data_IF_987377661077
#
_entry.id   IF_987377661077
#
_cell.length_a   1.000
_cell.length_b   1.000
_cell.length_c   1.000
_cell.angle_alpha   90.00
_cell.angle_beta   90.00
_cell.angle_gamma   90.00
#
_symmetry.space_group_name_H-M   'P 1'
#
loop_
_entity.id
_entity.type
_entity.pdbx_description
1 polymer ?
#
# COMPACT_ATOMS: atom_id res chain seq x y z
N UNK A 1 -42.48 37.69 50.81
CA UNK A 1 -42.77 36.60 49.58
C UNK A 1 -42.37 36.61 48.38
N UNK A 2 -41.98 35.93 47.90
CA UNK A 2 -41.22 34.71 46.57
C UNK A 2 -39.78 35.67 45.91
N UNK A 3 -38.96 35.31 46.77
CA UNK A 3 -37.75 34.88 46.22
C UNK A 3 -37.35 34.08 45.00
N UNK A 4 -37.23 34.15 43.96
CA UNK A 4 -36.25 33.74 42.51
C UNK A 4 -35.12 33.94 42.07
N UNK A 5 -34.54 32.91 42.92
CA UNK A 5 -32.81 32.50 42.00
C UNK A 5 -33.15 32.21 40.61
N UNK A 6 -32.92 32.52 40.23
CA UNK A 6 -32.50 32.18 38.72
C UNK A 6 -31.16 31.47 38.79
N UNK A 7 -31.38 30.07 38.88
CA UNK A 7 -30.09 28.92 38.50
C UNK A 7 -29.56 29.34 37.33
N UNK A 8 -28.44 29.96 37.48
CA UNK A 8 -27.02 29.61 36.22
C UNK A 8 -27.13 28.31 36.25
N UNK A 9 -27.49 27.33 35.22
CA UNK A 9 -26.59 25.97 34.79
C UNK A 9 -26.00 26.55 33.79
N UNK A 10 -24.25 26.43 34.16
CA UNK A 10 -23.54 26.40 33.05
C UNK A 10 -23.59 24.97 32.49
N UNK A 11 -24.12 24.95 31.43
CA UNK A 11 -23.48 23.51 30.62
C UNK A 11 -22.29 24.30 30.06
N UNK A 12 -21.11 23.46 30.56
CA UNK A 12 -19.80 23.08 30.10
C UNK A 12 -20.30 22.22 28.44
N UNK A 13 -20.50 23.04 27.24
CA UNK A 13 -20.45 22.64 26.04
C UNK A 13 -19.22 22.32 25.82
N UNK A 14 -18.65 21.13 26.37
CA UNK A 14 -17.68 20.09 25.68
C UNK A 14 -17.98 20.22 24.57
N UNK A 15 -16.80 20.88 23.56
CA UNK A 15 -16.51 21.31 22.36
C UNK A 15 -16.73 19.99 21.80
N UNK A 16 -17.07 18.74 22.00
CA UNK A 16 -17.06 17.93 20.76
C UNK A 16 -16.51 18.02 19.52
N UNK A 17 -15.10 18.12 19.44
CA UNK A 17 -14.97 18.26 18.05
C UNK A 17 -14.93 17.15 17.46
N UNK A 18 -16.54 17.08 16.97
CA UNK A 18 -16.67 16.04 15.64
C UNK A 18 -15.35 15.68 14.48
N UNK A 19 -14.46 15.18 14.89
CA UNK A 19 -13.57 15.10 13.55
C UNK A 19 -14.55 14.11 12.86
N UNK A 20 -15.36 14.53 11.96
CA UNK A 20 -16.12 14.08 10.78
C UNK A 20 -15.07 13.30 10.31
N UNK A 21 -14.82 11.59 10.67
CA UNK A 21 -14.41 11.19 10.38
C UNK A 21 -14.18 10.29 8.87
N UNK A 22 -13.08 11.10 7.82
CA UNK A 22 -12.92 10.95 6.79
C UNK A 22 -13.08 9.33 6.54
N UNK A 23 -13.66 9.13 5.36
CA UNK A 23 -13.77 7.48 5.30
C UNK A 23 -12.73 7.18 4.18
N UNK A 24 -12.09 5.89 5.02
CA UNK A 24 -10.25 5.89 5.00
C UNK A 24 -10.32 4.17 4.74
N UNK A 25 -9.67 3.28 3.49
CA UNK A 25 -9.20 2.27 3.80
C UNK A 25 -8.96 1.80 4.90
N UNK A 26 -9.40 0.77 5.17
CA UNK A 26 -8.92 -0.14 6.34
C UNK A 26 -7.83 -1.01 6.03
N UNK A 27 -7.08 -1.47 6.60
CA UNK A 27 -5.77 -2.40 6.61
C UNK A 27 -6.20 -3.85 6.34
N UNK A 28 -5.87 -4.43 5.18
CA UNK A 28 -6.85 -5.74 4.91
C UNK A 28 -5.80 -6.78 5.92
N UNK A 29 -5.20 -6.78 6.36
CA UNK A 29 -4.74 -7.65 7.53
C UNK A 29 -5.61 -7.45 9.17
N UNK A 30 -6.50 -6.09 9.28
CA UNK A 30 -7.18 -6.02 10.28
C UNK A 30 -8.99 -6.45 9.65
N UNK A 31 -9.34 -6.35 8.50
CA UNK A 31 -10.29 -6.85 7.87
C UNK A 31 -10.29 -6.83 6.85
N UNK A 32 -9.94 -7.90 6.12
CA UNK A 32 -10.16 -8.26 4.84
C UNK A 32 -11.36 -8.39 4.10
N UNK A 33 -11.33 -7.64 3.25
CA UNK A 33 -12.66 -7.23 2.78
C UNK A 33 -13.24 -8.35 1.39
N UNK A 34 -12.49 -9.57 1.13
CA UNK A 34 -13.06 -10.88 0.26
C UNK A 34 -13.55 -11.82 1.38
N UNK A 35 -13.27 -11.92 2.55
CA UNK A 35 -14.33 -12.51 2.90
C UNK A 35 -15.62 -12.70 3.38
N UNK A 36 -16.07 -11.01 3.10
CA UNK A 36 -17.64 -11.45 2.80
C UNK A 36 -17.95 -11.90 1.74
N UNK A 37 -17.29 -12.04 0.41
CA UNK A 37 -17.88 -12.45 -0.70
C UNK A 37 -18.13 -13.75 -0.82
N UNK A 38 -18.83 -14.43 -1.08
CA UNK A 38 -19.00 -16.26 -1.16
C UNK A 38 -17.18 -16.87 -2.17
N UNK A 39 -17.20 -17.83 -1.42
CA UNK A 39 -15.80 -18.17 -1.89
C UNK A 39 -15.63 -18.43 -3.17
N UNK A 40 -16.92 -18.94 -4.13
CA UNK A 40 -16.88 -19.18 -5.74
C UNK A 40 -16.83 -17.47 -6.00
N UNK A 41 -16.58 -16.72 -5.44
CA UNK A 41 -16.69 -15.19 -6.48
C UNK A 41 -15.37 -14.51 -6.07
N UNK A 42 -15.13 -15.24 -4.87
CA UNK A 42 -13.81 -14.10 -4.00
C UNK A 42 -12.75 -14.12 -4.79
N UNK A 43 -12.38 -15.37 -5.65
CA UNK A 43 -11.35 -15.80 -6.21
C UNK A 43 -11.26 -15.43 -7.27
N UNK A 44 -12.57 -14.71 -8.45
CA UNK A 44 -12.76 -14.14 -8.94
C UNK A 44 -12.31 -12.16 -8.99
N UNK A 45 -13.08 -12.02 -8.07
CA UNK A 45 -13.23 -10.33 -7.67
C UNK A 45 -11.64 -10.08 -6.79
N UNK A 46 -10.85 -11.15 -6.55
CA UNK A 46 -9.60 -11.11 -6.06
C UNK A 46 -8.44 -11.08 -7.46
N UNK A 47 -8.95 -11.78 -8.30
CA UNK A 47 -8.04 -11.58 -9.37
C UNK A 47 -7.79 -10.36 -10.51
N UNK A 48 -9.02 -9.79 -10.22
CA UNK A 48 -9.26 -8.17 -11.13
C UNK A 48 -9.01 -6.95 -10.07
N UNK A 49 -9.34 -7.08 -9.04
CA UNK A 49 -9.09 -5.68 -7.57
C UNK A 49 -7.97 -6.07 -6.45
N UNK A 50 -7.86 -4.93 -5.80
CA UNK A 50 -7.47 -5.11 -4.90
C UNK A 50 -8.85 -4.78 -4.00
N UNK A 51 -9.45 -4.92 -3.08
CA UNK A 51 -10.56 -4.72 -2.30
C UNK A 51 -10.04 -4.36 -0.51
N UNK A 52 -10.21 -3.16 -0.24
CA UNK A 52 -10.17 -2.60 1.25
C UNK A 52 -11.60 -2.16 1.63
N UNK A 53 -12.07 -2.44 3.24
CA UNK A 53 -12.96 -2.01 3.67
C UNK A 53 -12.67 -0.54 4.20
N UNK A 54 -13.53 -0.04 4.59
CA UNK A 54 -13.85 1.41 5.06
C UNK A 54 -14.11 1.23 6.43
N UNK A 55 -13.12 2.11 7.08
CA UNK A 55 -12.65 2.55 8.58
C UNK A 55 -13.32 2.55 9.17
N UNK A 56 -14.66 3.57 8.47
CA UNK A 56 -16.03 4.04 9.53
C UNK A 56 -17.16 3.68 8.67
N UNK A 57 -17.19 3.72 7.80
CA UNK A 57 -18.38 3.40 6.86
C UNK A 57 -18.84 1.84 7.04
N UNK A 58 -19.37 1.35 7.94
CA UNK A 58 -19.68 -0.50 7.68
C UNK A 58 -20.24 -0.96 6.47
N UNK A 59 -20.73 -0.12 5.54
CA UNK A 59 -20.94 -0.35 4.37
C UNK A 59 -20.22 -0.33 2.99
N UNK A 60 -19.21 0.05 3.05
CA UNK A 60 -18.33 0.72 1.99
C UNK A 60 -17.52 0.10 2.03
N UNK A 61 -16.79 -0.40 0.54
CA UNK A 61 -15.31 -1.37 -0.12
C UNK A 61 -14.87 -0.27 -1.05
N UNK A 62 -13.88 0.27 -0.67
CA UNK A 62 -12.37 0.71 -1.74
C UNK A 62 -12.22 -0.39 -2.42
N UNK A 63 -11.97 0.05 -3.65
CA UNK A 63 -11.74 -0.62 -4.83
C UNK A 63 -10.26 -0.23 -5.46
N UNK A 64 -9.32 -0.86 -6.10
CA UNK A 64 -8.10 -0.46 -7.00
C UNK A 64 -8.09 -1.73 -8.29
N UNK A 65 -8.54 -1.68 -9.37
CA UNK A 65 -8.61 -2.30 -10.46
C UNK A 65 -7.29 -2.62 -10.90
N UNK A 66 -6.32 -4.09 -10.70
CA UNK A 66 -5.31 -4.43 -11.30
C UNK A 66 -5.30 -4.39 -12.93
N UNK A 67 -6.32 -4.34 -13.13
CA UNK A 67 -6.03 -3.89 -15.17
C UNK A 67 -6.91 -2.50 -15.03
N UNK A 68 -6.48 -2.08 -16.55
CA UNK A 68 -6.61 -0.84 -16.96
C UNK A 68 -7.26 -1.31 -18.73
N UNK A 69 -7.10 0.04 -19.17
CA UNK A 69 -7.91 -0.17 -20.54
C UNK A 69 -8.26 1.23 -21.28
N UNK A 70 -7.86 1.31 -22.30
CA UNK A 70 -8.09 2.64 -23.68
C UNK A 70 -9.15 3.37 -22.60
N UNK A 71 -8.94 4.56 -22.59
CA UNK A 71 -9.87 5.54 -22.23
C UNK A 71 -11.03 5.60 -23.48
N UNK A 72 -12.28 6.12 -23.43
CA UNK A 72 -13.02 6.50 -24.48
C UNK A 72 -13.54 7.67 -24.65
N UNK A 73 -13.64 8.50 -25.85
CA UNK A 73 -14.04 9.60 -25.95
C UNK A 73 -15.13 10.00 -26.65
N UNK A 74 -16.55 10.78 -26.78
CA UNK A 74 -17.65 10.88 -27.15
C UNK A 74 -18.48 10.27 -25.99
N UNK A 75 -20.01 10.19 -26.22
CA UNK A 75 -20.93 9.98 -25.59
C UNK A 75 -22.15 9.39 -26.40
N UNK A 76 -22.82 8.30 -25.78
CA UNK A 76 -23.49 7.00 -26.49
C UNK A 76 -22.98 6.72 -27.87
N UNK A 77 -24.17 6.75 -28.26
CA UNK A 77 -22.99 5.91 -29.75
C UNK A 77 -22.13 6.27 -30.58
N UNK A 78 -21.65 7.67 -30.51
CA UNK A 78 -20.57 7.66 -30.73
C UNK A 78 -19.25 7.62 -30.05
N UNK A 79 -18.81 6.98 -29.16
CA UNK A 79 -17.91 6.57 -27.80
C UNK A 79 -16.80 5.67 -29.12
N UNK A 80 -15.76 6.64 -29.05
CA UNK A 80 -14.18 6.05 -29.57
C UNK A 80 -13.16 5.65 -28.84
N UNK A 81 -12.32 5.02 -28.85
CA UNK A 81 -10.90 4.93 -28.39
C UNK A 81 -10.50 5.86 -28.20
N UNK A 82 -9.78 6.55 -27.17
CA UNK A 82 -8.81 7.43 -26.75
C UNK A 82 -7.21 6.96 -26.99
N UNK A 83 -7.57 6.65 -28.51
CA UNK A 83 -6.14 6.51 -28.99
C UNK A 83 -5.94 6.20 -30.05
N UNK A 84 -4.76 6.71 -30.27
CA UNK A 84 -3.76 7.17 -31.94
C UNK A 84 -2.64 6.46 -32.53
N UNK A 85 -2.28 5.89 -34.03
CA UNK A 85 -1.12 5.65 -33.78
C UNK A 85 -1.13 5.89 -35.66
N UNK A 86 0.11 6.30 -35.35
CA UNK A 86 1.07 6.84 -37.09
C UNK A 86 1.96 6.59 -37.39
N UNK A 87 2.43 5.99 -38.52
CA UNK A 87 4.05 6.35 -38.67
C UNK A 87 4.33 7.22 -39.46
N UNK A 88 5.82 7.36 -39.79
CA UNK A 88 6.09 8.40 -40.26
C UNK A 88 7.95 7.83 -40.46
N UNK A 89 8.54 8.26 -41.62
CA UNK A 89 9.25 8.24 -41.87
C UNK A 89 10.60 9.63 -41.60
N UNK A 90 11.48 9.71 -40.28
CA UNK A 90 12.45 10.61 -40.07
C UNK A 90 12.97 11.49 -41.38
N UNK A 91 13.08 12.07 -41.74
CA UNK A 91 13.49 13.20 -42.79
C UNK A 91 14.55 13.58 -42.60
N UNK A 92 14.84 13.89 -40.92
CA UNK A 92 15.97 14.77 -41.00
C UNK A 92 16.56 14.46 -39.23
N UNK A 93 17.88 14.82 -38.90
CA UNK A 93 18.07 14.34 -37.54
C UNK A 93 18.65 12.68 -37.60
N UNK A 94 19.09 12.52 -36.44
CA UNK A 94 20.08 11.12 -36.20
C UNK A 94 19.77 9.89 -36.72
N UNK A 95 18.19 9.75 -36.52
CA UNK A 95 17.22 8.67 -36.79
C UNK A 95 17.49 9.03 -39.06
N UNK A 96 17.27 9.78 -39.28
CA UNK A 96 17.12 9.90 -40.53
C UNK A 96 18.88 9.69 -41.32
N UNK A 97 19.77 10.05 -40.69
CA UNK A 97 21.44 9.68 -40.85
C UNK A 97 21.61 8.31 -40.43
N UNK A 98 21.29 7.65 -39.88
CA UNK A 98 21.48 5.80 -39.13
C UNK A 98 20.69 4.93 -39.93
N UNK A 99 19.28 5.39 -39.93
CA UNK A 99 18.28 4.13 -40.54
C UNK A 99 17.58 4.81 -41.89
N UNK A 100 18.09 5.24 -42.95
CA UNK A 100 17.40 5.92 -43.81
C UNK A 100 16.40 4.92 -44.24
N UNK A 101 14.58 5.57 -44.58
CA UNK A 101 13.66 4.83 -45.01
C UNK A 101 12.72 4.24 -44.40
N UNK A 102 13.61 4.01 -42.96
CA UNK A 102 12.68 3.51 -41.63
C UNK A 102 11.86 4.16 -41.27
N UNK A 103 10.92 3.00 -40.67
CA UNK A 103 9.53 4.33 -40.29
C UNK A 103 9.52 4.15 -38.14
N UNK A 104 9.04 5.21 -38.12
CA UNK A 104 8.98 5.05 -36.86
C UNK A 104 7.68 5.27 -36.40
N UNK A 105 6.74 4.72 -35.51
CA UNK A 105 5.65 4.80 -34.87
C UNK A 105 5.51 5.80 -34.18
N UNK A 106 4.26 6.70 -33.86
CA UNK A 106 4.02 7.49 -32.97
C UNK A 106 2.43 7.27 -32.69
N UNK A 107 2.23 6.51 -31.16
CA UNK A 107 1.04 6.16 -30.47
C UNK A 107 1.01 6.98 -29.41
N UNK A 108 -0.13 7.36 -28.91
CA UNK A 108 -0.75 8.24 -27.71
C UNK A 108 -2.04 8.08 -27.51
N UNK A 109 -2.74 8.45 -26.30
CA UNK A 109 -3.98 8.33 -25.94
C UNK A 109 -4.04 8.66 -24.55
N UNK A 110 -5.15 7.98 -23.60
CA UNK A 110 -5.43 8.30 -22.68
C UNK A 110 -5.55 6.84 -22.39
N UNK A 111 -5.09 6.49 -20.49
CA UNK A 111 -5.81 5.08 -20.25
C UNK A 111 -6.57 5.49 -19.43
N UNK A 112 -7.98 4.62 -19.00
CA UNK A 112 -8.64 4.37 -17.81
C UNK A 112 -8.19 3.86 -16.87
N UNK A 113 -7.89 4.19 -15.52
CA UNK A 113 -7.76 2.99 -14.40
C UNK A 113 -8.64 2.48 -13.69
N UNK A 114 -10.11 3.13 -13.95
CA UNK A 114 -11.35 2.37 -13.57
C UNK A 114 -11.43 0.92 -13.18
N UNK A 115 -11.29 -0.02 -14.52
CA UNK A 115 -11.39 -1.08 -14.24
C UNK A 115 -12.73 -1.55 -15.48
N UNK A 116 -12.42 -2.20 -16.40
CA UNK A 116 -13.66 -2.34 -17.18
C UNK A 116 -14.80 -2.44 -16.80
N UNK A 117 -16.22 -2.21 -17.46
CA UNK A 117 -17.20 -1.64 -16.98
C UNK A 117 -18.06 -2.81 -16.69
N UNK A 118 -17.82 -3.86 -17.17
CA UNK A 118 -18.36 -4.83 -17.05
C UNK A 118 -17.73 -5.50 -15.63
N UNK A 119 -17.00 -6.20 -15.38
CA UNK A 119 -16.01 -6.49 -14.67
C UNK A 119 -16.63 -5.59 -13.05
N UNK A 120 -16.67 -3.83 -13.18
CA UNK A 120 -17.01 -2.78 -11.99
C UNK A 120 -18.46 -3.07 -11.63
N UNK A 121 -19.10 -3.73 -12.44
CA UNK A 121 -20.70 -3.88 -12.46
C UNK A 121 -21.05 -5.36 -11.38
N UNK A 122 -20.06 -5.93 -12.08
CA UNK A 122 -20.22 -7.37 -11.73
C UNK A 122 -19.66 -6.82 -10.23
N UNK A 123 -18.46 -6.55 -9.82
CA UNK A 123 -18.06 -5.84 -8.27
C UNK A 123 -19.43 -5.80 -7.29
N UNK A 124 -19.78 -4.63 -7.86
CA UNK A 124 -20.96 -4.00 -7.60
C UNK A 124 -22.09 -4.76 -7.34
N UNK A 125 -22.71 -5.46 -8.48
CA UNK A 125 -23.74 -6.63 -8.07
C UNK A 125 -23.66 -7.39 -7.25
N UNK A 126 -22.08 -7.90 -7.24
CA UNK A 126 -21.67 -9.38 -5.69
C UNK A 126 -21.70 -8.52 -4.71
N UNK A 127 -20.84 -7.28 -4.43
CA UNK A 127 -21.27 -6.44 -3.14
C UNK A 127 -22.34 -5.90 -2.71
N UNK A 128 -23.73 -5.65 -3.69
CA UNK A 128 -24.95 -5.16 -3.02
C UNK A 128 -25.46 -6.50 -2.69
N UNK A 129 -25.34 -7.33 -2.71
CA UNK A 129 -25.80 -8.56 -2.87
C UNK A 129 -25.65 -8.86 -1.01
N UNK A 130 -24.01 -8.62 -0.46
CA UNK A 130 -23.32 -9.18 0.50
C UNK A 130 -23.66 -7.81 1.39
N UNK A 131 -24.75 -6.86 0.70
CA UNK A 131 -24.68 -5.31 1.52
C UNK A 131 -23.98 -4.53 1.66
N UNK A 132 -23.22 -4.49 0.95
CA UNK A 132 -21.56 -3.03 0.57
C UNK A 132 -22.32 -2.27 -0.54
N UNK A 133 -21.15 -1.43 -0.95
CA UNK A 133 -22.06 -0.35 -1.92
C UNK A 133 -19.65 -0.23 -2.39
N UNK A 134 -19.78 -0.04 -3.14
CA UNK A 134 -18.43 0.00 -3.83
C UNK A 134 -17.92 1.39 -4.64
N UNK A 135 -16.76 1.54 -3.86
CA UNK A 135 -15.87 3.19 -4.49
C UNK A 135 -14.39 2.83 -5.03
N UNK A 136 -14.24 3.18 -5.93
CA UNK A 136 -12.79 3.48 -6.21
C UNK A 136 -11.66 3.90 -4.75
N UNK A 137 -11.02 3.22 -4.98
CA UNK A 137 -10.04 4.36 -3.57
C UNK A 137 -9.49 5.59 -3.55
N UNK A 138 -9.48 5.97 -2.23
CA UNK A 138 -8.48 7.35 -2.49
C UNK A 138 -6.95 6.98 -2.31
N UNK A 139 -6.00 7.36 -3.49
CA UNK A 139 -4.55 7.74 -3.00
C UNK A 139 -3.97 8.52 -2.75
N UNK A 140 -2.94 8.56 -2.44
CA UNK A 140 -2.28 9.50 -1.82
C UNK A 140 -1.11 10.14 -3.09
N UNK A 141 -0.76 9.33 -4.44
CA UNK A 141 0.15 9.16 -4.65
C UNK A 141 0.21 7.82 -5.70
N UNK A 142 0.11 8.46 -7.17
CA UNK A 142 0.24 7.47 -8.27
C UNK A 142 1.62 7.66 -9.07
N UNK A 143 2.39 6.32 -9.29
CA UNK A 143 3.32 7.00 -10.05
C UNK A 143 3.42 5.88 -11.67
N UNK A 144 3.33 6.69 -12.85
CA UNK A 144 3.16 5.83 -13.74
C UNK A 144 4.60 5.37 -14.62
N UNK A 145 4.52 4.03 -14.73
CA UNK A 145 5.88 3.15 -15.04
C UNK A 145 5.23 2.27 -16.67
N UNK A 146 6.28 2.59 -17.31
CA UNK A 146 6.36 1.91 -18.52
C UNK A 146 6.97 0.97 -18.38
N UNK A 147 6.58 -0.46 -18.94
CA UNK A 147 7.35 -1.28 -19.04
C UNK A 147 7.22 -2.03 -20.73
N UNK A 148 8.76 -1.75 -20.91
CA UNK A 148 9.12 -1.98 -22.36
C UNK A 148 10.21 -2.79 -22.50
N UNK A 149 10.32 -4.05 -22.80
CA UNK A 149 11.42 -4.89 -22.87
C UNK A 149 12.06 -5.55 -21.60
N UNK A 150 10.52 -5.51 -20.98
CA UNK A 150 10.97 -5.72 -19.46
C UNK A 150 11.92 -4.84 -18.73
N UNK A 151 11.83 -3.65 -19.03
CA UNK A 151 12.66 -2.39 -18.43
C UNK A 151 11.45 -1.16 -17.73
N UNK A 152 11.39 -0.87 -16.56
CA UNK A 152 10.92 -0.15 -15.84
C UNK A 152 11.08 1.49 -16.24
N UNK A 153 10.37 2.41 -16.74
CA UNK A 153 10.96 3.79 -16.62
C UNK A 153 11.32 4.67 -15.78
N UNK A 154 11.36 5.86 -15.80
CA UNK A 154 11.97 7.00 -14.60
C UNK A 154 10.65 7.06 -14.44
N UNK A 155 10.91 7.59 -12.18
CA UNK A 155 9.70 7.68 -11.32
C UNK A 155 8.80 8.71 -12.26
N UNK A 156 8.87 9.76 -13.66
CA UNK A 156 8.14 10.34 -14.01
C UNK A 156 7.34 9.92 -15.34
N UNK A 157 7.42 8.99 -15.31
CA UNK A 157 6.73 8.04 -16.79
C UNK A 157 7.35 8.09 -17.30
N UNK A 158 8.88 8.84 -17.73
CA UNK A 158 9.29 8.76 -18.82
C UNK A 158 10.44 7.90 -19.12
N UNK A 159 10.45 8.01 -20.92
CA UNK A 159 11.63 7.21 -20.99
C UNK A 159 12.51 7.91 -22.21
N UNK A 160 13.71 8.33 -21.85
CA UNK A 160 14.32 8.71 -22.95
C UNK A 160 15.70 7.65 -23.38
N UNK A 161 15.55 7.85 -24.54
CA UNK A 161 16.97 6.22 -24.96
C UNK A 161 17.68 6.65 -25.18
N UNK A 162 18.93 6.46 -25.30
CA UNK A 162 20.52 7.04 -25.43
C UNK A 162 20.91 5.97 -25.87
N UNK A 163 21.25 6.28 -27.80
CA UNK A 163 21.82 5.95 -28.73
C UNK A 163 23.52 5.54 -28.50
N UNK A 164 24.00 4.92 -29.08
CA UNK A 164 25.25 5.04 -29.09
C UNK A 164 25.82 3.63 -30.75
N UNK A 165 26.60 4.70 -31.03
CA UNK A 165 27.19 3.95 -32.12
C UNK A 165 28.34 2.73 -31.74
N UNK A 166 28.01 1.81 -32.49
CA UNK A 166 29.02 0.21 -32.13
C UNK A 166 29.73 -0.01 -33.35
N UNK A 167 30.55 -0.71 -33.86
CA UNK A 167 30.88 -1.58 -34.69
C UNK A 167 31.16 -2.76 -34.29
N UNK A 168 30.18 -3.25 -35.24
CA UNK A 168 29.96 -4.97 -35.28
C UNK A 168 30.65 -5.49 -36.85
N UNK A 169 31.72 -6.43 -36.51
CA UNK A 169 32.59 -6.99 -37.48
C UNK A 169 31.76 -8.64 -37.61
N UNK A 170 30.81 -8.16 -38.95
CA UNK A 170 29.46 -9.60 -39.44
C UNK A 170 30.60 -9.95 -40.30
N UNK A 171 30.80 -11.53 -40.06
CA UNK A 171 31.13 -12.80 -41.06
C UNK A 171 30.25 -13.30 -42.09
N UNK A 172 30.03 -12.83 -43.08
CA UNK A 172 28.82 -13.07 -43.93
C UNK A 172 29.53 -14.97 -44.49
N UNK A 173 28.29 -15.54 -44.70
CA UNK A 173 28.16 -16.67 -45.30
C UNK A 173 29.56 -17.66 -46.61
N UNK A 174 30.03 -16.40 -47.11
CA UNK A 174 31.11 -16.50 -47.90
C UNK A 174 32.46 -16.45 -47.14
N UNK A 175 32.48 -16.45 -45.78
CA UNK A 175 34.11 -15.99 -45.02
C UNK A 175 34.27 -14.91 -45.38
N UNK A 176 33.68 -13.72 -45.89
CA UNK A 176 34.14 -12.16 -45.63
C UNK A 176 33.48 -11.66 -44.23
N UNK A 177 34.40 -10.57 -44.20
CA UNK A 177 34.35 -10.04 -43.04
C UNK A 177 33.82 -8.50 -43.17
N UNK A 178 32.80 -7.62 -42.97
CA UNK A 178 32.28 -6.63 -42.74
C UNK A 178 31.92 -5.73 -42.03
N UNK A 179 32.21 -4.68 -41.64
CA UNK A 179 32.73 -3.42 -40.20
C UNK A 179 31.43 -3.21 -40.83
N UNK A 180 29.60 -3.29 -39.95
CA UNK A 180 28.79 -2.74 -39.75
C UNK A 180 28.58 -1.87 -38.75
N UNK A 181 28.06 -0.42 -38.33
CA UNK A 181 27.80 0.24 -37.65
C UNK A 181 26.75 -0.12 -37.01
N UNK A 182 26.16 -0.76 -35.65
CA UNK A 182 25.29 -0.97 -35.01
C UNK A 182 24.80 0.18 -34.34
N UNK A 183 23.46 0.97 -33.78
CA UNK A 183 23.54 1.49 -32.76
C UNK A 183 22.31 0.69 -31.25
N UNK A 184 23.60 0.74 -30.50
CA UNK A 184 23.07 0.50 -29.62
C UNK A 184 22.04 1.17 -28.40
N UNK A 185 20.59 0.77 -28.45
CA UNK A 185 20.00 1.95 -27.68
C UNK A 185 20.02 1.07 -26.30
N UNK A 186 19.99 2.46 -25.43
CA UNK A 186 19.61 1.89 -23.76
C UNK A 186 19.55 3.23 -22.80
N UNK A 187 17.88 2.07 -22.23
CA UNK A 187 17.63 3.59 -21.11
C UNK A 187 17.99 3.37 -20.01
N UNK A 188 18.26 4.46 -18.90
CA UNK A 188 18.31 4.18 -17.73
C UNK A 188 17.39 3.71 -16.72
N UNK A 189 17.14 2.27 -16.37
CA UNK A 189 15.81 2.00 -15.38
C UNK A 189 16.31 2.66 -13.82
N UNK A 190 14.66 2.56 -13.17
CA UNK A 190 14.38 3.42 -12.28
C UNK A 190 15.80 3.12 -10.90
N UNK A 191 16.57 2.08 -11.26
CA UNK A 191 17.42 1.84 -10.03
C UNK A 191 18.93 2.13 -10.50
N UNK A 192 18.58 3.04 -11.38
CA UNK A 192 20.44 3.46 -12.25
C UNK A 192 20.54 2.52 -12.96
N UNK A 193 20.00 1.48 -13.26
CA UNK A 193 21.10 0.78 -14.18
C UNK A 193 21.21 1.15 -15.75
N UNK A 194 21.80 0.84 -16.94
CA UNK A 194 21.51 1.09 -17.90
C UNK A 194 20.76 -0.76 -18.86
N UNK A 195 19.90 -0.23 -19.42
CA UNK A 195 19.14 -1.02 -20.20
C UNK A 195 19.10 -0.96 -21.31
N UNK A 196 19.53 -1.86 -22.11
CA UNK A 196 19.24 -2.12 -23.77
C UNK A 196 17.28 -2.21 -24.09
N UNK A 197 17.19 -1.57 -24.89
CA UNK A 197 15.86 -1.21 -25.79
C UNK A 197 16.11 -1.31 -27.07
N UNK A 198 15.23 -1.99 -28.05
CA UNK A 198 15.02 -2.29 -29.36
C UNK A 198 13.63 -1.68 -29.73
N UNK A 199 12.71 -0.84 -29.08
CA UNK A 199 11.51 -1.10 -29.57
C UNK A 199 11.33 0.89 -29.08
N UNK A 200 11.66 1.44 -28.07
CA UNK A 200 11.07 2.62 -27.47
C UNK A 200 11.85 3.75 -27.80
N UNK A 201 12.11 5.05 -28.30
CA UNK A 201 12.76 6.11 -28.63
C UNK A 201 12.40 6.84 -27.48
N UNK A 202 11.38 7.22 -27.32
CA UNK A 202 10.69 7.89 -26.47
C UNK A 202 9.68 7.85 -26.09
N UNK A 203 9.10 7.64 -24.54
CA UNK A 203 7.62 7.26 -23.52
C UNK A 203 7.39 8.40 -22.56
N UNK A 204 6.57 8.66 -22.69
CA UNK A 204 5.67 9.50 -21.66
C UNK A 204 4.52 9.11 -21.11
N UNK A 205 4.19 9.16 -20.00
CA UNK A 205 2.84 8.86 -18.98
C UNK A 205 3.05 9.80 -17.48
N UNK A 206 1.28 9.98 -17.70
CA UNK A 206 1.07 10.96 -16.44
C UNK A 206 0.14 10.55 -15.73
N UNK A 207 0.14 10.28 -14.14
CA UNK A 207 -0.74 10.85 -13.31
C UNK A 207 -1.27 11.55 -12.42
N UNK A 208 -2.56 11.96 -12.34
CA UNK A 208 -2.88 13.52 -11.77
C UNK A 208 -2.31 13.24 -10.36
N UNK A 209 -2.28 14.68 -10.07
CA UNK A 209 -1.05 14.79 -8.85
C UNK A 209 -1.71 15.18 -7.49
N UNK A 210 -1.57 14.59 -6.31
CA UNK A 210 -2.63 14.76 -5.23
C UNK A 210 -3.12 13.41 -4.69
N UNK A 211 -3.91 14.17 -4.09
CA UNK A 211 -4.37 13.23 -3.36
C UNK A 211 -5.42 12.95 -4.50
N UNK A 212 -6.12 11.67 -5.04
CA UNK A 212 -6.82 11.33 -6.15
C UNK A 212 -7.42 9.82 -5.73
N UNK A 213 -8.41 9.76 -7.08
CA UNK A 213 -8.86 8.50 -6.62
C UNK A 213 -7.71 7.73 -7.53
N UNK A 214 -7.74 6.18 -7.32
CA UNK A 214 -7.33 5.26 -8.38
C UNK A 214 -8.13 5.21 -9.40
N UNK A 215 -9.53 5.80 -10.02
CA UNK A 215 -10.27 5.96 -11.04
C UNK A 215 -9.91 7.20 -11.59
N UNK A 216 -8.67 6.92 -12.54
CA UNK A 216 -8.64 8.40 -13.63
C UNK A 216 -7.94 7.78 -14.42
N UNK A 217 -7.87 9.00 -15.55
CA UNK A 217 -7.64 8.83 -17.20
C UNK A 217 -5.65 9.41 -16.98
N UNK A 218 -5.04 8.00 -17.60
CA UNK A 218 -3.75 8.39 -17.37
C UNK A 218 -3.19 8.67 -18.88
N UNK A 219 -2.98 10.27 -19.31
CA UNK A 219 -2.78 10.53 -20.52
C UNK A 219 -1.04 9.78 -20.90
N UNK A 220 -0.65 9.32 -21.89
CA UNK A 220 0.36 8.19 -22.75
C UNK A 220 1.05 9.13 -24.03
N UNK A 221 2.16 8.84 -24.16
CA UNK A 221 2.50 8.81 -25.59
C UNK A 221 3.91 7.96 -25.90
N UNK A 222 3.97 7.47 -26.85
CA UNK A 222 5.51 6.80 -27.37
C UNK A 222 5.61 6.81 -28.72
N UNK A 223 7.34 7.01 -28.83
CA UNK A 223 7.52 7.12 -30.02
C UNK A 223 8.55 5.74 -29.85
N UNK A 224 8.87 5.32 -30.92
CA UNK A 224 9.59 3.87 -31.25
C UNK A 224 10.55 4.24 -31.92
N UNK A 225 11.51 3.47 -31.31
CA UNK A 225 12.67 3.91 -32.54
C UNK A 225 12.43 3.01 -34.20
N UNK A 226 13.58 3.96 -35.31
CA UNK A 226 12.69 3.60 -36.72
C UNK A 226 13.42 1.84 -36.74
N UNK A 227 12.16 1.16 -36.78
CA UNK A 227 12.18 -0.39 -37.51
C UNK A 227 10.96 -0.10 -38.25
N UNK A 228 11.11 -1.34 -39.29
CA UNK A 228 10.04 -1.78 -40.31
C UNK A 228 9.33 -3.15 -40.54
N UNK A 229 9.99 -3.64 -39.52
CA UNK A 229 9.58 -4.85 -39.46
C UNK A 229 8.73 -4.56 -38.34
N UNK A 230 9.43 -3.64 -37.04
CA UNK A 230 8.27 -3.72 -35.89
C UNK A 230 6.87 -2.49 -36.23
N UNK A 231 7.21 -2.07 -37.41
CA UNK A 231 6.10 -1.10 -37.72
C UNK A 231 5.02 -2.13 -38.37
N UNK A 232 5.48 -3.08 -39.02
CA UNK A 232 4.88 -3.88 -40.04
C UNK A 232 3.69 -4.52 -38.52
N UNK A 233 4.09 -5.26 -37.54
CA UNK A 233 4.32 -6.16 -36.14
C UNK A 233 2.66 -5.67 -35.72
N UNK A 234 3.36 -4.32 -35.39
CA UNK A 234 2.09 -3.11 -34.81
C UNK A 234 1.16 -2.89 -35.96
N UNK A 235 1.39 -2.45 -36.86
CA UNK A 235 0.41 -2.50 -37.41
C UNK A 235 -0.60 -3.56 -37.95
N UNK A 236 -0.13 -4.80 -38.25
CA UNK A 236 -0.93 -6.28 -38.43
C UNK A 236 -1.98 -5.97 -36.88
N UNK A 237 -1.15 -6.28 -35.69
CA UNK A 237 -1.69 -6.54 -34.53
C UNK A 237 -2.92 -5.21 -34.35
N UNK A 238 -2.89 -4.21 -34.69
CA UNK A 238 -3.86 -3.39 -34.43
C UNK A 238 -5.06 -3.11 -35.55
N UNK A 239 -4.57 -4.15 -36.99
CA UNK A 239 -5.90 -4.52 -38.08
C UNK A 239 -6.73 -5.65 -37.65
N UNK A 240 -6.26 -6.46 -36.69
CA UNK A 240 -6.80 -7.10 -36.00
C UNK A 240 -7.34 -7.32 -34.49
N UNK A 241 -6.86 -6.12 -33.42
CA UNK A 241 -7.30 -5.76 -32.16
C UNK A 241 -6.34 -6.53 -31.38
N UNK A 242 -5.24 -6.95 -31.36
CA UNK A 242 -4.91 -7.69 -30.85
C UNK A 242 -3.98 -6.84 -29.79
N UNK A 243 -4.02 -7.45 -28.32
CA UNK A 243 -3.03 -6.64 -27.72
C UNK A 243 -1.16 -5.96 -27.90
N UNK A 244 -0.97 -4.71 -27.75
CA UNK A 244 0.12 -4.22 -27.81
C UNK A 244 0.63 -4.49 -26.27
N UNK A 245 0.96 -5.10 -25.37
CA UNK A 245 0.96 -5.39 -23.97
C UNK A 245 2.40 -6.06 -24.84
N UNK A 246 2.79 -6.88 -25.68
CA UNK A 246 4.34 -7.58 -26.16
C UNK A 246 5.16 -6.06 -26.43
N UNK A 247 4.54 -5.01 -27.13
CA UNK A 247 5.68 -3.90 -27.00
C UNK A 247 6.04 -2.88 -26.53
N UNK A 248 4.60 -2.73 -25.15
CA UNK A 248 4.51 -1.88 -24.23
C UNK A 248 3.51 -2.36 -23.32
N UNK A 249 3.90 -2.06 -22.40
CA UNK A 249 2.71 -1.86 -20.85
C UNK A 249 2.72 -0.47 -20.30
N UNK A 250 2.00 -0.39 -19.61
CA UNK A 250 1.52 1.01 -18.57
C UNK A 250 1.44 0.47 -17.32
N UNK A 251 2.00 0.65 -16.22
CA UNK A 251 1.86 0.25 -14.71
C UNK A 251 2.05 1.77 -14.14
N UNK A 252 0.73 1.30 -13.23
CA UNK A 252 0.28 2.80 -12.11
C UNK A 252 0.90 2.02 -10.85
N UNK A 253 1.88 2.63 -10.24
CA UNK A 253 2.18 2.20 -8.69
C UNK A 253 1.30 2.99 -7.51
N UNK A 254 0.45 2.61 -7.11
CA UNK A 254 -0.50 3.08 -6.02
C UNK A 254 -0.49 3.14 -4.88
N UNK A 255 0.19 4.58 -4.19
CA UNK A 255 0.33 4.48 -2.65
C UNK A 255 -1.19 4.84 -1.88
N UNK A 256 -1.41 3.94 -1.13
CA UNK A 256 -2.71 4.10 -0.36
C UNK A 256 -2.32 4.18 1.18
N UNK A 257 -3.18 5.22 1.94
CA UNK A 257 -2.81 5.19 3.22
C UNK A 257 -4.12 4.18 3.65
N UNK A 258 -3.31 3.49 4.49
CA UNK A 258 -4.50 2.00 5.46
C UNK A 258 -4.75 2.55 7.06
N UNK A 259 -5.66 2.87 7.45
CA UNK A 259 -6.39 3.04 8.68
C UNK A 259 -5.76 1.38 9.24
N UNK A 260 -4.99 1.11 10.64
CA UNK A 260 -5.08 0.01 11.14
C UNK A 260 -5.92 0.09 12.42
N UNK A 261 -6.88 -1.12 12.81
CA UNK A 261 -7.40 -0.84 13.96
C UNK A 261 -6.92 -1.01 15.30
N UNK A 262 -7.47 0.18 16.26
CA UNK A 262 -6.65 0.81 17.44
C UNK A 262 -7.00 -1.19 18.14
N UNK A 263 -5.94 -1.13 18.85
CA UNK A 263 -5.64 -2.40 20.14
C UNK A 263 -5.75 -1.72 21.17
N UNK A 264 -6.74 -2.80 21.71
CA UNK A 264 -6.24 -2.73 23.75
C UNK A 264 -6.09 -4.02 23.68
N UNK A 265 -5.95 -3.55 24.95
CA UNK A 265 -5.42 -4.60 26.46
C UNK A 265 -6.01 -4.19 27.15
N UNK A 266 -6.74 -4.99 28.66
CA UNK A 266 -6.66 -5.01 29.63
C UNK A 266 -6.09 -5.97 30.63
N UNK A 267 -5.38 -5.09 31.54
CA UNK A 267 -4.40 -5.46 32.55
C UNK A 267 -4.98 -5.47 33.83
N UNK A 268 -5.68 -6.43 34.53
CA UNK A 268 -5.43 -6.45 35.63
C UNK A 268 -4.93 -7.08 36.83
N UNK A 269 -4.44 -6.03 37.77
CA UNK A 269 -3.69 -6.67 38.78
C UNK A 269 -4.27 -7.05 40.39
N UNK A 270 -4.32 -7.97 40.53
CA UNK A 270 -4.59 -8.97 42.00
C UNK A 270 -3.22 -8.19 42.99
N UNK A 271 -3.30 -7.04 43.72
CA UNK A 271 -2.38 -6.54 44.54
C UNK A 271 -1.88 -7.52 45.32
N UNK A 272 -2.60 -7.90 46.22
CA UNK A 272 -2.55 -8.94 47.44
C UNK A 272 -1.61 -10.37 46.83
N UNK A 273 -1.81 -10.83 46.00
CA UNK A 273 -1.32 -11.84 45.11
C UNK A 273 -0.28 -11.57 44.42
N UNK A 274 0.24 -10.39 43.82
CA UNK A 274 1.41 -9.60 43.48
C UNK A 274 2.01 -9.02 44.77
N UNK A 275 1.74 -9.11 45.76
CA UNK A 275 2.98 -8.63 46.80
C UNK A 275 3.22 -9.55 47.95
N UNK A 276 2.07 -10.77 47.65
CA UNK A 276 2.49 -11.92 48.13
C UNK A 276 3.95 -12.79 47.22
N UNK A 277 3.95 -12.77 46.02
CA UNK A 277 4.76 -12.95 45.29
C UNK A 277 5.81 -12.28 45.26
N UNK A 278 5.96 -11.12 44.96
CA UNK A 278 7.04 -9.79 45.46
C UNK A 278 7.81 -9.85 46.83
N UNK A 279 7.08 -10.46 47.26
CA UNK A 279 7.64 -10.50 48.94
C UNK A 279 8.44 -11.85 48.81
N UNK A 280 8.20 -12.90 48.66
CA UNK A 280 8.25 -14.65 48.57
C UNK A 280 9.78 -14.34 47.16
N UNK A 281 9.76 -12.79 46.27
CA UNK A 281 10.88 -13.20 45.71
C UNK A 281 12.02 -12.18 46.08
N UNK A 282 11.29 -11.42 46.81
CA UNK A 282 12.69 -10.28 47.84
C UNK A 282 12.93 -11.25 48.82
N UNK A 283 12.31 -11.89 49.68
CA UNK A 283 13.03 -12.83 50.46
C UNK A 283 13.89 -13.31 50.02
N UNK A 284 13.69 -14.25 48.77
CA UNK A 284 14.94 -15.51 48.33
C UNK A 284 16.03 -14.04 48.44
N UNK A 285 16.48 -13.11 47.43
CA UNK A 285 16.98 -12.52 47.54
C UNK A 285 17.56 -11.19 48.60
N UNK A 286 17.06 -12.21 49.79
CA UNK A 286 17.57 -11.12 50.79
C UNK A 286 17.20 -9.13 50.95
N UNK A 287 15.98 -9.57 50.17
CA UNK A 287 15.39 -7.83 50.50
C UNK A 287 16.07 -6.48 49.19
N UNK A 288 17.17 -7.31 48.62
CA UNK A 288 17.54 -6.80 47.73
C UNK A 288 18.28 -6.96 45.99
N UNK A 289 17.26 -6.87 45.62
CA UNK A 289 17.19 -7.63 43.98
C UNK A 289 18.46 -6.61 42.84
N UNK A 290 18.89 -7.33 41.90
CA UNK A 290 19.35 -6.61 40.94
C UNK A 290 18.36 -6.31 39.59
N UNK A 291 18.91 -5.42 39.00
CA UNK A 291 17.90 -5.10 37.99
C UNK A 291 17.11 -6.67 37.15
N UNK A 292 18.41 -7.43 36.86
CA UNK A 292 17.88 -8.97 35.83
C UNK A 292 17.07 -9.55 36.60
N UNK A 293 16.95 -9.56 38.14
CA UNK A 293 16.39 -10.10 38.80
C UNK A 293 14.60 -9.65 38.83
N UNK A 294 14.61 -8.40 38.98
CA UNK A 294 13.27 -7.40 39.16
C UNK A 294 12.74 -7.99 37.34
N UNK A 295 13.61 -7.83 36.35
CA UNK A 295 12.89 -8.32 35.42
C UNK A 295 12.64 -9.29 34.56
N UNK A 296 13.08 -11.03 35.55
CA UNK A 296 12.50 -11.96 35.68
C UNK A 296 11.28 -12.10 36.35
N UNK A 297 11.48 -12.07 36.99
CA UNK A 297 10.10 -11.45 38.09
C UNK A 297 9.37 -11.00 37.64
N UNK A 298 8.93 -10.21 36.97
CA UNK A 298 7.88 -9.66 36.13
C UNK A 298 7.34 -10.32 34.90
N UNK A 299 8.77 -10.70 34.15
CA UNK A 299 8.64 -11.78 33.28
C UNK A 299 7.83 -12.64 33.96
N UNK A 300 7.82 -13.78 34.49
CA UNK A 300 7.52 -15.18 35.64
C UNK A 300 5.75 -14.33 36.11
N UNK A 301 5.73 -12.85 36.69
CA UNK A 301 4.58 -12.94 37.23
C UNK A 301 3.30 -12.87 36.21
N UNK A 302 3.96 -12.10 34.67
CA UNK A 302 2.79 -11.94 33.78
C UNK A 302 2.91 -13.81 32.77
N UNK A 303 3.51 -14.40 32.65
CA UNK A 303 4.05 -15.66 32.33
C UNK A 303 3.47 -16.45 33.21
N UNK A 304 3.10 -16.44 34.23
CA UNK A 304 2.56 -17.60 35.47
C UNK A 304 1.22 -17.22 35.37
N UNK A 305 0.70 -15.74 35.45
CA UNK A 305 -0.65 -15.21 35.36
C UNK A 305 -1.18 -15.65 37.23
N UNK A 306 0.14 -14.82 38.08
CA UNK A 306 0.33 -15.06 39.11
C UNK A 306 -0.07 -13.13 39.74
N UNK A 307 -1.15 -12.88 40.01
CA UNK A 307 -1.29 -11.59 40.51
C UNK A 307 -1.44 -10.87 39.17
N UNK A 308 -0.62 -10.85 38.01
CA UNK A 308 -1.13 -10.06 36.60
C UNK A 308 -1.89 -10.69 35.67
N UNK A 309 -2.74 -10.67 35.16
CA UNK A 309 -3.49 -10.99 34.02
C UNK A 309 -3.10 -9.95 33.20
N UNK A 310 -3.37 -10.21 31.57
CA UNK A 310 -3.55 -10.09 30.32
C UNK A 310 -4.12 -10.24 29.55
N UNK A 311 -5.20 -9.46 29.12
CA UNK A 311 -6.41 -9.84 28.54
C UNK A 311 -6.18 -8.89 27.22
N UNK A 312 -6.30 -9.30 25.88
CA UNK A 312 -6.19 -8.74 24.70
C UNK A 312 -7.53 -8.94 23.64
N UNK A 313 -7.96 -7.12 23.89
CA UNK A 313 -9.31 -6.93 22.96
C UNK A 313 -9.27 -7.88 21.40
N UNK A 314 -10.32 -8.32 21.11
CA UNK A 314 -10.37 -9.04 19.92
C UNK A 314 -11.64 -8.52 19.50
N UNK A 315 -11.30 -7.64 17.98
CA UNK A 315 -12.31 -6.88 17.60
C UNK A 315 -12.69 -7.55 16.24
N UNK A 316 -12.51 -8.88 15.94
CA UNK A 316 -13.66 -9.68 15.37
C UNK A 316 -14.61 -10.48 16.28
N UNK A 317 -14.21 -10.94 17.78
CA UNK A 317 -14.98 -11.47 18.79
C UNK A 317 -15.96 -10.71 19.40
N UNK A 318 -15.30 -9.01 19.32
CA UNK A 318 -15.96 -8.12 20.66
C UNK A 318 -15.94 -8.31 22.30
N UNK A 319 -14.49 -9.56 22.34
CA UNK A 319 -13.88 -10.36 23.42
C UNK A 319 -12.63 -9.82 23.83
N UNK A 320 -12.49 -9.83 25.01
CA UNK A 320 -10.75 -10.29 25.62
C UNK A 320 -10.73 -11.23 25.71
N UNK A 321 -9.54 -12.11 25.40
CA UNK A 321 -8.51 -12.45 25.78
C UNK A 321 -6.90 -12.91 25.90
N UNK A 322 -6.73 -14.23 26.83
CA UNK A 322 -5.28 -14.37 26.84
C UNK A 322 -4.17 -14.53 25.75
N UNK A 323 -4.66 -14.53 24.76
CA UNK A 323 -3.42 -14.43 23.33
C UNK A 323 -3.46 -13.67 23.20
N UNK A 324 -2.25 -13.10 23.07
CA UNK A 324 -1.63 -11.63 22.63
C UNK A 324 -1.47 -11.54 21.08
N UNK A 325 -2.09 -10.59 19.89
CA UNK A 325 -2.47 -10.63 18.79
C UNK A 325 -0.76 -10.42 18.30
N UNK A 326 -0.45 -11.05 16.70
CA UNK A 326 0.94 -11.23 16.27
C UNK A 326 1.25 -9.83 16.11
N UNK A 327 1.89 -8.91 16.81
CA UNK A 327 2.30 -7.18 16.36
C UNK A 327 3.00 -7.07 17.50
N UNK A 328 4.42 -7.56 17.40
CA UNK A 328 5.46 -7.46 18.31
C UNK A 328 5.61 -5.82 19.01
N UNK A 329 5.25 -4.55 18.20
CA UNK A 329 5.05 -2.75 18.65
C UNK A 329 3.97 -2.77 19.95
N UNK A 330 3.17 -3.79 19.70
CA UNK A 330 1.92 -4.02 20.21
C UNK A 330 1.97 -4.41 21.48
N UNK A 331 2.92 -5.49 22.01
CA UNK A 331 3.32 -6.33 22.80
C UNK A 331 4.19 -5.99 23.50
N UNK A 332 5.33 -4.57 23.04
CA UNK A 332 6.16 -3.97 23.44
C UNK A 332 5.19 -2.76 24.18
N UNK A 333 4.50 -2.33 23.80
CA UNK A 333 3.35 -1.20 24.73
C UNK A 333 2.67 -2.17 25.43
N UNK A 334 2.83 -2.86 25.92
CA UNK A 334 1.65 -3.91 26.89
C UNK A 334 3.24 -3.90 27.71
N UNK A 335 3.75 -4.86 27.37
CA UNK A 335 5.26 -4.69 28.34
C UNK A 335 5.69 -3.51 29.17
N UNK A 336 5.41 -2.02 28.47
CA UNK A 336 6.14 -0.68 28.75
C UNK A 336 5.26 -0.78 30.28
N UNK A 337 4.26 -1.32 30.92
CA UNK A 337 3.29 -1.47 32.03
C UNK A 337 3.96 -2.05 33.12
N UNK A 338 5.49 -2.68 32.38
CA UNK A 338 6.18 -3.46 33.66
C UNK A 338 6.58 -2.73 34.40
N UNK A 339 7.45 -1.26 33.52
CA UNK A 339 7.94 -0.31 34.10
C UNK A 339 7.30 0.91 35.33
N UNK A 340 5.75 0.90 35.14
CA UNK A 340 5.02 1.37 36.09
C UNK A 340 4.69 0.53 37.39
N UNK A 341 4.48 -0.84 37.07
CA UNK A 341 4.34 -1.66 38.20
C UNK A 341 5.84 -1.77 39.14
N UNK A 342 6.69 -1.97 38.25
CA UNK A 342 8.23 -1.93 38.88
C UNK A 342 8.73 -0.86 39.76
N UNK A 343 7.87 0.64 39.67
CA UNK A 343 8.14 1.34 40.25
C UNK A 343 7.02 1.50 41.30
N UNK A 344 5.83 0.91 41.28
CA UNK A 344 5.02 0.41 42.32
C UNK A 344 5.58 -0.59 43.42
N UNK A 345 6.16 -1.48 42.98
CA UNK A 345 6.74 -2.49 43.73
C UNK A 345 8.04 -2.56 44.48
N UNK A 346 8.61 -1.49 43.77
CA UNK A 346 9.78 -1.54 44.40
C UNK A 346 10.37 -0.32 44.38
N UNK A 347 11.64 0.05 45.13
CA UNK A 347 11.96 1.40 45.37
C UNK A 347 13.66 1.02 44.86
N UNK A 348 13.94 2.06 43.68
CA UNK A 348 15.50 1.82 43.30
C UNK A 348 16.05 2.55 44.60
N UNK A 349 17.21 2.02 44.58
CA UNK A 349 18.65 2.56 46.15
C UNK A 349 19.34 2.31 44.98
N UNK A 350 19.98 4.03 44.97
CA UNK A 350 21.38 4.27 44.27
C UNK A 350 22.38 4.65 45.04
N UNK A 351 22.87 3.51 45.29
CA UNK A 351 24.10 3.42 45.82
C UNK A 351 25.27 4.81 45.54
N UNK A 352 25.42 5.39 46.67
CA UNK A 352 26.27 6.54 46.41
C UNK A 352 27.72 5.90 47.05
N UNK A 353 28.27 5.29 46.16
CA UNK A 353 29.73 4.61 45.90
C UNK A 353 30.81 6.23 45.78
N UNK A 354 30.57 7.04 46.38
CA UNK A 354 31.98 8.02 46.36
C UNK A 354 32.93 7.15 47.23
N UNK A 355 33.67 6.44 47.02
CA UNK A 355 34.52 5.65 47.87
C UNK A 355 36.09 6.53 48.04
N UNK A 356 36.54 6.53 48.78
CA UNK A 356 37.57 7.58 49.06
C UNK A 356 38.75 6.61 48.86
N UNK A 357 38.98 5.61 48.87
CA UNK A 357 40.05 4.41 48.51
C UNK A 357 39.47 4.17 47.16
N UNK A 358 41.20 4.25 46.10
CA UNK A 358 40.72 4.15 44.80
C UNK A 358 40.35 2.98 44.60
N UNK A 359 39.91 3.47 42.58
CA UNK A 359 39.76 2.54 41.83
C UNK A 359 39.31 1.20 42.16
N UNK A 360 37.93 1.27 42.73
CA UNK A 360 36.97 -0.10 42.50
C UNK A 360 36.00 -0.16 41.09
N UNK A 361 35.97 -0.53 40.23
CA UNK A 361 35.08 -0.28 39.43
C UNK A 361 33.57 0.20 39.20
N UNK A 362 33.17 1.38 38.79
CA UNK A 362 31.64 2.15 38.58
C UNK A 362 31.20 1.54 38.17
N UNK A 363 30.95 0.22 37.97
CA UNK A 363 29.13 0.16 37.47
C UNK A 363 28.51 0.02 38.49
N UNK A 364 27.64 1.21 38.35
CA UNK A 364 26.70 1.54 39.02
C UNK A 364 25.28 0.07 38.64
N UNK A 365 25.26 -0.54 39.94
CA UNK A 365 24.70 -1.38 39.80
C UNK A 365 23.28 -1.04 40.69
N UNK A 366 22.11 -0.82 40.19
CA UNK A 366 20.80 -0.52 41.13
C UNK A 366 20.50 -1.66 41.73
N UNK A 367 20.69 -1.33 43.22
CA UNK A 367 19.40 -2.39 44.22
C UNK A 367 18.06 -1.93 44.33
N UNK A 368 17.17 -2.78 44.35
CA UNK A 368 16.03 -2.73 44.12
C UNK A 368 15.12 -3.44 45.55
N UNK A 369 14.36 -2.74 46.32
CA UNK A 369 13.45 -2.90 47.79
C UNK A 369 12.46 -3.00 47.54
N UNK A 370 11.59 -3.81 47.86
CA UNK A 370 10.43 -4.04 48.26
C UNK A 370 9.60 -2.54 48.94
N UNK A 371 9.10 -2.27 48.03
CA UNK A 371 8.16 -0.70 48.67
C UNK A 371 7.07 -0.49 49.47
N UNK A 372 6.85 -0.24 50.81
CA UNK A 372 5.94 -0.37 51.30
C UNK A 372 4.27 0.23 50.50
N UNK A 373 3.85 -0.01 50.44
CA UNK A 373 2.77 0.45 49.27
C UNK A 373 1.57 -0.16 50.18
N UNK A 374 1.21 0.34 51.60
CA UNK A 374 0.01 -0.18 52.08
C UNK A 374 -1.04 0.20 52.11
N UNK A 375 -1.63 1.02 51.09
CA UNK A 375 -3.07 1.49 50.59
C UNK A 375 -3.56 0.35 49.32
N UNK A 376 -2.53 0.10 48.68
CA UNK A 376 -3.23 -0.98 47.48
C UNK A 376 -3.09 -2.44 48.17
N UNK A 377 -2.36 -2.70 49.25
CA UNK A 377 -2.42 -3.79 50.39
C UNK A 377 -3.84 -3.84 50.92
N UNK A 378 -4.11 -2.52 51.39
CA UNK A 378 -5.49 -2.34 52.60
C UNK A 378 -6.65 -2.42 51.41
N UNK A 379 -6.18 -1.92 50.74
CA UNK A 379 -8.13 -1.77 49.78
C UNK A 379 -8.28 -3.31 49.28
N UNK A 380 -7.21 -3.98 48.94
CA UNK A 380 -7.88 -5.20 48.24
C UNK A 380 -8.53 -5.31 47.24
N UNK A 381 -8.36 -4.56 46.24
CA UNK A 381 -8.98 -4.11 44.91
C UNK A 381 -8.06 -4.23 43.69
N UNK A 382 -8.96 -5.83 42.96
CA UNK A 382 -8.53 -5.69 41.92
C UNK A 382 -8.26 -3.87 40.72
N UNK A 383 -7.09 -3.86 40.80
CA UNK A 383 -7.24 -3.06 39.70
C UNK A 383 -6.39 -3.36 38.15
N UNK A 384 -7.70 -2.68 37.39
CA UNK A 384 -8.13 -3.05 35.80
C UNK A 384 -7.33 -1.61 35.55
N UNK A 385 -6.18 -1.67 34.61
CA UNK A 385 -5.83 -0.97 33.59
C UNK A 385 -6.48 -1.11 31.92
N UNK A 386 -6.48 -0.12 31.06
CA UNK A 386 -6.35 -0.54 30.33
C UNK A 386 -5.69 0.65 28.85
N UNK A 387 -4.62 -0.03 28.48
CA UNK A 387 -4.03 0.23 26.88
C UNK A 387 -4.87 0.05 25.74
N UNK A 388 -4.89 1.16 25.58
CA UNK A 388 -5.41 1.32 23.99
C UNK A 388 -3.80 1.93 23.23
N UNK A 389 -3.64 1.03 21.97
CA UNK A 389 -2.28 1.38 20.98
C UNK A 389 -3.12 1.71 20.06
N UNK A 390 -2.85 2.69 18.94
CA UNK A 390 -3.32 2.73 17.81
C UNK A 390 -1.84 2.97 17.10
N UNK A 391 -2.10 2.09 16.13
CA UNK A 391 -0.93 1.34 14.86
C UNK A 391 -0.86 3.16 14.47
N UNK A 392 -1.71 4.04 14.17
CA UNK A 392 -1.75 5.01 13.18
C UNK A 392 -2.10 4.16 11.55
N UNK A 393 -1.97 5.19 10.76
CA UNK A 393 -1.41 4.56 9.32
C UNK A 393 -0.60 3.92 9.23
N UNK A 394 -0.59 2.71 7.72
CA UNK A 394 -0.15 1.91 7.30
C UNK A 394 0.11 2.50 5.26
N UNK A 395 1.01 2.42 4.97
CA UNK A 395 1.04 2.56 3.70
C UNK A 395 0.86 1.27 3.01
N UNK A 396 -0.07 1.20 1.94
CA UNK A 396 -0.07 0.02 0.57
C UNK A 396 0.36 0.73 -0.69
N UNK A 397 1.22 -0.08 -1.19
CA UNK A 397 1.39 -0.53 -2.25
C UNK A 397 0.41 -1.08 -3.34
N UNK A 398 0.06 -1.05 -4.43
CA UNK A 398 -0.85 -1.73 -5.68
C UNK A 398 -0.68 -1.22 -6.77
N UNK A 399 -0.74 -1.84 -7.50
CA UNK A 399 -0.69 -1.77 -9.46
C UNK A 399 -1.71 -1.94 -9.83
N UNK A 400 -1.70 -0.82 -11.05
CA UNK A 400 -2.57 -1.44 -12.01
C UNK A 400 -1.95 -1.63 -13.46
N UNK A 401 -2.24 -2.51 -14.06
CA UNK A 401 -1.43 -2.72 -14.87
C UNK A 401 -2.39 -2.72 -16.63
N UNK A 402 -2.20 -1.48 -17.65
CA UNK A 402 -2.46 -1.35 -18.49
C UNK A 402 -1.88 -1.70 -20.05
N UNK A 403 -2.42 -2.23 -21.13
CA UNK A 403 -2.14 -2.00 -22.46
C UNK A 403 -3.17 -2.02 -23.37
N UNK A 404 -2.94 -1.91 -24.53
CA UNK A 404 -3.64 -1.21 -25.73
C UNK A 404 -4.69 -2.43 -26.28
N UNK A 405 -5.46 -2.39 -25.85
CA UNK A 405 -5.91 -3.75 -26.28
C UNK A 405 -7.22 -3.50 -27.12
N UNK A 406 -7.95 -4.42 -27.72
CA UNK A 406 -9.42 -4.48 -28.52
C UNK A 406 -9.33 -3.29 -29.24
N UNK A 407 -8.60 -2.63 -29.83
CA UNK A 407 -8.56 -0.87 -30.80
C UNK A 407 -7.96 -2.27 -32.23
N UNK A 408 -8.90 -1.35 -33.29
CA UNK A 408 -8.99 -1.47 -34.53
C UNK A 408 -8.11 -0.24 -35.08
N UNK A 409 -7.45 -0.35 -36.15
CA UNK A 409 -7.49 0.87 -37.14
C UNK A 409 -5.69 1.67 -36.73
N UNK A 410 -5.88 2.97 -37.04
CA UNK A 410 -4.45 3.83 -37.04
C UNK A 410 -3.98 3.80 -38.29
N UNK A 411 -2.68 4.41 -38.39
CA UNK A 411 -1.95 4.52 -39.65
C UNK A 411 -2.82 5.01 -40.81
N UNK A 412 -3.78 5.89 -40.32
CA UNK A 412 -4.23 7.08 -41.49
C UNK A 412 -6.38 6.35 -41.94
N UNK A 413 -6.00 5.13 -40.91
CA UNK A 413 -7.62 4.94 -40.41
C UNK A 413 -7.90 5.34 -39.47
N UNK A 414 -9.15 5.54 -39.20
CA UNK A 414 -10.19 5.87 -37.81
C UNK A 414 -9.24 5.00 -37.02
N UNK A 415 -9.37 4.81 -35.60
CA UNK A 415 -9.50 4.00 -34.46
C UNK A 415 -10.68 3.93 -34.14
N UNK A 416 -11.25 2.46 -34.02
CA UNK A 416 -12.19 2.22 -33.44
C UNK A 416 -11.92 0.95 -32.49
N UNK A 417 -13.57 0.74 -31.42
CA UNK A 417 -12.99 -0.35 -30.89
C UNK A 417 -13.34 -1.89 -31.91
N UNK A 418 -12.12 -2.99 -31.29
CA UNK A 418 -13.01 -4.02 -32.23
C UNK A 418 -14.61 -4.84 -31.69
N UNK A 419 -14.51 -5.47 -33.06
CA UNK A 419 -15.99 -5.91 -32.57
C UNK A 419 -15.81 -7.35 -32.53
N UNK A 420 -14.83 -7.86 -31.92
CA UNK A 420 -14.44 -9.70 -31.27
C UNK A 420 -15.54 -9.78 -30.07
N UNK A 421 -15.58 -10.30 -29.95
CA UNK A 421 -16.83 -11.06 -28.56
C UNK A 421 -15.94 -10.29 -27.18
N UNK A 422 -14.79 -10.41 -27.12
CA UNK A 422 -13.95 -10.24 -26.43
C UNK A 422 -13.97 -8.54 -25.97
N UNK A 423 -13.95 -8.12 -26.85
CA UNK A 423 -13.71 -6.31 -27.02
C UNK A 423 -15.15 -5.64 -26.64
N UNK A 424 -16.24 -5.85 -27.02
CA UNK A 424 -17.65 -5.62 -26.96
C UNK A 424 -18.01 -4.63 -25.86
N UNK A 425 -17.53 -5.52 -24.84
CA UNK A 425 -17.65 -5.35 -23.06
C UNK A 425 -17.07 -4.03 -22.56
N UNK A 426 -16.63 -3.01 -23.39
CA UNK A 426 -15.83 -1.91 -23.26
C UNK A 426 -17.01 -0.91 -23.29
N UNK A 427 -17.72 -1.20 -24.20
CA UNK A 427 -18.65 0.14 -24.47
C UNK A 427 -20.04 0.27 -24.14
N UNK A 428 -20.63 -0.47 -22.85
CA UNK A 428 -21.69 -0.61 -22.93
C UNK A 428 -22.13 0.01 -22.10
N UNK A 429 -21.89 0.99 -21.42
CA UNK A 429 -22.39 1.98 -20.21
C UNK A 429 -22.14 3.59 -20.94
N UNK A 430 -22.36 3.91 -21.93
CA UNK A 430 -22.44 4.89 -22.46
C UNK A 430 -24.08 5.37 -22.61
N UNK A 431 -24.86 4.87 -22.09
CA UNK A 431 -26.35 4.77 -22.34
C UNK A 431 -27.31 5.05 -21.32
N UNK A 432 -26.47 5.26 -19.73
CA UNK A 432 -27.07 5.41 -18.49
C UNK A 432 -27.56 6.90 -18.33
N UNK A 433 -28.00 7.42 -18.03
CA UNK A 433 -28.51 9.21 -17.91
C UNK A 433 -27.77 9.78 -16.65
#
# INVERSE_FOLDING_TARGET
MKRTHILKLSAIASALLSCVATATPMDPNDDNAYRHFPASVSAEIESKYYLYKDSHADDLIWYVPKSGYVSYRGRGNNTRPNFNASSYVPRFGTWAALRPGEAQIRMGGAFNTMGRVEDVNFLKTEAEKVGFRVSPAVVNRGTALFVVDGIDADADGRIDVQCIDEPLTITDALGQTVNVTINKCSVTAIDGTQQETSIVEKAYAKVPSGRTSSSVNVPFQIVTLPDNDMTYAIQDDLAVGNSLAPYFSLVVDWELETERATRAARITVDWNQTFEQAHTFAAYHNYACVDIEIQTFFKKLVQEGKGVYVEYYNPKTGQYQEQAPNQAAFIKAVEAIQAELQAELFDQIQEYSQSQLGQVDTSTNAMWTLRANYEKQILKRHETRTINWNPGMSMEAVQTEMSVDCVVGGFGQPVEWSTDVGCHAIVDDATTP
#
